data_IF_340026867900
#
_entry.id   IF_340026867900
#
_cell.length_a   1.000
_cell.length_b   1.000
_cell.length_c   1.000
_cell.angle_alpha   90.00
_cell.angle_beta   90.00
_cell.angle_gamma   90.00
#
_symmetry.space_group_name_H-M   'P 1'
#
loop_
_entity.id
_entity.type
_entity.pdbx_description
1 polymer ?
#
# COMPACT_ATOMS: atom_id res chain seq x y z
N UNK A 1 -3.74 15.13 9.18
CA UNK A 1 -3.65 15.86 9.13
C UNK A 1 -3.29 16.68 7.71
N UNK A 2 -3.26 18.13 7.84
CA UNK A 2 -3.19 18.76 6.21
C UNK A 2 -1.62 19.09 6.66
N UNK A 3 -1.21 18.91 5.62
CA UNK A 3 0.48 18.91 5.24
C UNK A 3 0.89 18.79 3.47
N UNK A 4 2.05 19.18 3.90
CA UNK A 4 2.67 19.49 2.30
C UNK A 4 3.59 18.14 1.77
N UNK A 5 3.63 17.98 0.38
CA UNK A 5 4.72 17.05 0.37
C UNK A 5 4.86 16.49 -1.33
N UNK A 6 5.64 16.28 -1.90
CA UNK A 6 6.28 15.54 -3.03
C UNK A 6 6.45 14.62 -3.30
N UNK A 7 5.89 13.20 -3.96
CA UNK A 7 7.00 11.98 -4.18
C UNK A 7 7.10 11.73 -5.92
N UNK A 8 8.16 11.27 -6.32
CA UNK A 8 8.66 10.50 -7.70
C UNK A 8 8.99 9.08 -7.36
N UNK A 9 8.41 8.19 -8.37
CA UNK A 9 8.52 7.00 -8.35
C UNK A 9 9.37 6.53 -9.90
N UNK A 10 10.12 6.26 -10.13
CA UNK A 10 10.39 5.55 -11.45
C UNK A 10 10.31 4.27 -11.66
N UNK A 11 8.90 4.17 -12.73
CA UNK A 11 8.41 2.94 -12.90
C UNK A 11 8.77 2.20 -14.45
N UNK A 12 9.37 0.93 -14.82
CA UNK A 12 9.56 0.69 -16.17
C UNK A 12 9.49 -0.64 -15.85
N UNK A 13 9.90 -0.94 -17.13
CA UNK A 13 9.89 -2.60 -17.22
C UNK A 13 11.08 -3.53 -16.67
N UNK A 14 11.48 -4.61 -16.34
CA UNK A 14 12.58 -5.40 -15.93
C UNK A 14 13.81 -5.21 -16.86
N UNK A 15 13.01 -5.46 -18.30
CA UNK A 15 14.02 -5.65 -19.44
C UNK A 15 14.81 -3.66 -19.54
N UNK A 16 13.96 -2.95 -19.48
CA UNK A 16 14.47 -1.37 -19.06
C UNK A 16 15.38 -0.87 -18.05
N UNK A 17 15.20 -1.93 -17.07
CA UNK A 17 15.97 -1.80 -15.80
C UNK A 17 16.90 -2.23 -15.78
N UNK A 18 17.13 -3.94 -16.54
CA UNK A 18 18.22 -4.75 -16.94
C UNK A 18 19.38 -3.62 -17.58
N UNK A 19 18.85 -3.30 -18.49
CA UNK A 19 19.55 -2.87 -19.63
C UNK A 19 19.89 -1.40 -19.69
N UNK A 20 19.45 -0.86 -18.62
CA UNK A 20 19.98 0.27 -17.95
C UNK A 20 20.74 0.31 -16.82
N UNK A 21 21.19 -1.22 -16.03
CA UNK A 21 21.53 -0.76 -15.20
C UNK A 21 21.04 -0.39 -13.50
N UNK A 22 19.93 -0.41 -13.99
CA UNK A 22 18.98 -0.12 -13.04
C UNK A 22 18.80 -0.69 -11.75
N UNK A 23 19.39 -0.77 -10.60
CA UNK A 23 18.17 -1.70 -9.55
C UNK A 23 17.16 -1.55 -8.98
N UNK A 24 15.97 -2.33 -8.98
CA UNK A 24 14.79 -2.38 -8.05
C UNK A 24 14.50 -2.08 -7.19
N UNK A 25 13.85 -1.43 -6.27
CA UNK A 25 13.66 -1.55 -5.28
C UNK A 25 12.77 -2.52 -4.65
N UNK A 26 11.29 -2.65 -5.86
CA UNK A 26 10.60 -3.64 -5.86
C UNK A 26 9.74 -4.18 -7.17
N UNK A 27 8.96 -4.80 -7.38
CA UNK A 27 8.55 -5.20 -8.73
C UNK A 27 7.12 -5.35 -8.34
N UNK A 28 5.80 -4.42 -9.13
CA UNK A 28 4.94 -4.26 -8.85
C UNK A 28 4.26 -5.82 -9.25
N UNK A 29 3.48 -6.80 -8.88
CA UNK A 29 2.96 -7.42 -9.05
C UNK A 29 1.50 -7.69 -9.52
N UNK A 30 0.80 -6.54 -8.75
CA UNK A 30 -0.99 -6.09 -9.32
C UNK A 30 -1.27 -5.42 -8.43
N UNK A 31 -2.51 -4.65 -8.98
CA UNK A 31 -3.23 -3.78 -8.25
C UNK A 31 -4.51 -4.02 -8.51
N UNK A 32 -5.23 -2.87 -7.93
CA UNK A 32 -7.04 -3.16 -7.35
C UNK A 32 -7.66 -2.20 -6.81
N UNK A 33 -9.10 -1.72 -7.78
CA UNK A 33 -9.36 -0.73 -7.36
C UNK A 33 -10.90 -1.13 -6.78
N UNK A 34 -11.41 -0.96 -6.17
CA UNK A 34 -12.70 -1.47 -5.79
C UNK A 34 -13.76 0.15 -4.81
N UNK A 35 -15.13 0.13 -5.33
CA UNK A 35 -16.06 0.83 -4.60
C UNK A 35 -16.76 0.50 -3.66
N UNK A 36 -17.20 1.09 -2.72
CA UNK A 36 -17.90 0.94 -1.46
C UNK A 36 -18.97 2.11 -1.35
N UNK A 37 -19.38 1.63 -0.32
CA UNK A 37 -20.82 3.16 -0.14
C UNK A 37 -19.96 4.54 0.15
N UNK A 38 -20.42 5.16 -0.07
CA UNK A 38 -19.65 6.64 0.00
C UNK A 38 -20.11 7.07 1.66
N UNK A 39 -20.39 6.88 2.63
CA UNK A 39 -21.21 7.32 4.10
C UNK A 39 -20.00 5.87 4.24
N UNK A 40 -19.13 4.81 4.17
CA UNK A 40 -18.64 3.83 4.45
C UNK A 40 -16.84 4.11 3.56
N UNK A 41 -16.87 5.26 2.94
CA UNK A 41 -15.85 5.23 2.23
C UNK A 41 -14.16 4.76 2.97
N UNK A 42 -13.90 4.86 4.36
CA UNK A 42 -12.81 4.54 4.78
C UNK A 42 -12.65 2.92 4.60
N UNK A 43 -13.42 1.80 4.25
CA UNK A 43 -13.49 0.26 4.14
C UNK A 43 -13.44 0.08 3.10
N UNK A 44 -12.83 0.90 2.00
CA UNK A 44 -12.41 0.53 0.49
C UNK A 44 -11.04 -0.20 0.48
N UNK A 45 -10.40 -0.06 1.54
CA UNK A 45 -9.01 -1.24 1.53
C UNK A 45 -9.55 -2.30 1.64
N UNK A 46 -10.49 -2.94 2.45
CA UNK A 46 -10.71 -4.33 2.59
C UNK A 46 -11.19 -5.17 1.20
N UNK A 47 -12.28 -4.43 0.49
CA UNK A 47 -12.22 -5.02 -1.06
C UNK A 47 -11.21 -4.91 -1.76
N UNK A 48 -10.79 -3.71 -1.97
CA UNK A 48 -9.60 -3.69 -3.11
C UNK A 48 -8.79 -4.44 -2.47
N UNK A 49 -7.89 -4.83 -1.12
CA UNK A 49 -6.89 -5.77 -0.65
C UNK A 49 -7.41 -7.18 -1.29
N UNK A 50 -8.54 -7.64 -1.09
CA UNK A 50 -8.89 -8.61 -1.39
C UNK A 50 -9.23 -9.26 -2.42
N UNK A 51 -9.64 -8.27 -3.52
CA UNK A 51 -9.28 -8.25 -5.39
C UNK A 51 -7.98 -8.44 -5.59
N UNK A 52 -6.80 -7.88 -4.93
CA UNK A 52 -5.13 -7.70 -5.37
C UNK A 52 -4.89 -9.09 -5.15
N UNK A 53 -5.07 -9.70 -3.87
CA UNK A 53 -4.57 -10.87 -3.14
C UNK A 53 -5.20 -12.11 -4.26
N UNK A 54 -6.36 -11.81 -5.01
CA UNK A 54 -7.03 -12.81 -5.98
C UNK A 54 -6.55 -12.87 -7.01
N UNK A 55 -6.19 -11.73 -7.08
CA UNK A 55 -5.60 -11.26 -8.74
C UNK A 55 -3.95 -11.81 -8.78
N UNK A 56 -3.13 -11.14 -7.57
CA UNK A 56 -1.82 -12.26 -7.36
C UNK A 56 -1.53 -13.71 -6.84
N UNK A 57 -3.14 -14.32 -6.34
CA UNK A 57 -2.76 -15.63 -5.63
C UNK A 57 -1.99 -16.05 -4.86
N UNK A 58 -1.88 -14.81 -3.87
CA UNK A 58 -2.05 -14.76 -2.26
C UNK A 58 -2.93 -14.95 -1.30
N UNK A 59 -2.10 -15.12 -0.50
CA UNK A 59 -3.18 -14.79 1.22
C UNK A 59 -2.42 -13.60 1.92
N UNK A 60 -3.47 -13.34 2.86
CA UNK A 60 -2.89 -12.18 3.70
C UNK A 60 -1.73 -12.46 4.62
N UNK A 61 -1.45 -13.62 4.54
CA UNK A 61 -0.66 -14.21 5.88
C UNK A 61 0.84 -14.39 5.28
N UNK A 62 0.66 -14.65 3.74
CA UNK A 62 2.17 -14.41 2.98
C UNK A 62 2.64 -12.82 2.75
N UNK A 63 1.56 -11.51 3.42
CA UNK A 63 1.91 -10.85 2.90
C UNK A 63 2.97 -9.97 4.66
N UNK A 64 4.36 -9.80 4.20
CA UNK A 64 5.19 -9.15 5.35
C UNK A 64 5.40 -7.58 5.97
N UNK A 65 5.02 -7.23 4.89
CA UNK A 65 4.51 -5.54 4.99
C UNK A 65 3.39 -4.69 4.43
N UNK A 66 2.28 -4.31 5.37
CA UNK A 66 1.30 -3.70 4.87
C UNK A 66 1.25 -2.07 5.28
N UNK A 67 1.86 -1.37 4.07
CA UNK A 67 1.55 0.15 4.26
C UNK A 67 -0.11 0.51 4.09
N UNK A 68 -0.80 0.79 5.30
CA UNK A 68 -2.17 1.56 5.06
C UNK A 68 -2.03 2.93 5.44
N UNK A 69 -2.77 3.63 4.49
CA UNK A 69 -2.75 4.90 4.96
C UNK A 69 -4.05 5.52 6.10
N UNK A 70 -3.19 6.38 6.96
CA UNK A 70 -3.99 6.21 8.27
C UNK A 70 -4.89 7.72 7.64
N UNK A 71 -6.17 7.66 7.05
CA UNK A 71 -6.73 8.74 6.87
C UNK A 71 -7.62 9.12 8.51
N UNK A 72 -7.59 8.46 9.14
CA UNK A 72 -8.79 7.89 10.40
C UNK A 72 -8.42 6.68 11.20
N UNK A 73 -7.68 6.70 12.70
CA UNK A 73 -7.38 5.53 13.14
C UNK A 73 -8.56 4.46 13.49
N UNK A 74 -9.69 5.23 13.50
CA UNK A 74 -10.90 3.97 13.41
C UNK A 74 -11.08 3.60 11.79
N UNK A 75 -10.96 3.85 10.84
CA UNK A 75 -10.65 3.65 9.82
C UNK A 75 -9.42 2.28 9.89
N UNK A 76 -8.41 2.77 9.83
CA UNK A 76 -7.33 2.12 10.10
C UNK A 76 -7.54 0.44 10.63
N UNK A 77 -7.98 0.73 12.24
CA UNK A 77 -8.59 -0.77 12.50
C UNK A 77 -9.46 -1.34 12.32
N UNK A 78 -10.36 -0.76 11.43
CA UNK A 78 -11.16 -1.32 10.78
C UNK A 78 -10.83 -2.08 9.47
N UNK A 79 -9.72 -1.90 9.25
CA UNK A 79 -9.31 -2.10 8.01
C UNK A 79 -8.59 -3.39 8.21
N UNK A 80 -7.40 -3.35 9.48
CA UNK A 80 -6.74 -3.90 9.95
C UNK A 80 -7.32 -5.28 10.61
N UNK A 81 -8.13 -4.91 11.43
CA UNK A 81 -9.25 -6.37 11.43
C UNK A 81 -10.42 -7.64 10.79
N UNK A 82 -11.00 -6.81 9.85
CA UNK A 82 -11.68 -7.27 8.75
C UNK A 82 -10.96 -8.48 7.53
N UNK A 83 -9.43 -7.73 7.56
CA UNK A 83 -8.62 -8.76 6.94
C UNK A 83 -7.63 -9.42 7.40
N UNK A 84 -8.03 -9.29 9.02
CA UNK A 84 -7.28 -10.16 9.87
C UNK A 84 -5.78 -10.10 10.01
N UNK A 85 -5.02 -8.87 9.25
CA UNK A 85 -3.95 -8.07 9.72
C UNK A 85 -3.39 -8.61 11.08
N UNK A 86 -1.67 -8.97 11.21
CA UNK A 86 -0.85 -8.81 11.58
C UNK A 86 -0.07 -6.87 11.99
N UNK A 87 -1.17 -6.41 13.26
CA UNK A 87 -0.43 -5.45 13.63
C UNK A 87 0.89 -5.08 13.98
N UNK A 88 1.79 -5.85 13.86
CA UNK A 88 2.83 -6.41 13.67
C UNK A 88 3.86 -5.78 12.43
N UNK A 89 3.10 -6.01 11.55
CA UNK A 89 3.75 -5.90 10.25
C UNK A 89 3.03 -4.50 9.92
N UNK A 90 2.13 -3.77 10.34
CA UNK A 90 1.43 -2.51 9.91
C UNK A 90 2.02 -1.47 10.25
N UNK A 91 2.53 -0.20 8.91
CA UNK A 91 3.25 0.68 9.30
C UNK A 91 3.80 0.84 10.28
N UNK A 92 5.44 -0.24 10.10
CA UNK A 92 6.29 -0.62 11.28
C UNK A 92 7.53 0.91 11.67
N UNK A 93 7.42 2.20 10.82
CA UNK A 93 7.62 3.17 10.66
C UNK A 93 6.49 4.46 11.07
N UNK A 94 5.71 4.05 11.30
CA UNK A 94 4.61 4.96 11.89
C UNK A 94 3.77 5.60 9.78
N UNK A 95 2.56 5.80 10.06
CA UNK A 95 2.10 6.16 9.15
C UNK A 95 0.99 7.67 9.23
N UNK A 96 0.36 7.78 8.80
CA UNK A 96 -0.24 9.29 8.34
C UNK A 96 -0.52 9.73 9.14
N UNK A 97 -0.93 9.69 10.92
CA UNK A 97 -1.73 10.05 11.79
C UNK A 97 -0.48 10.72 12.25
N UNK A 98 1.02 10.46 12.27
CA UNK A 98 1.99 10.92 12.59
C UNK A 98 2.95 12.31 11.57
N UNK A 99 3.08 11.67 10.41
CA UNK A 99 3.62 11.94 9.20
C UNK A 99 3.04 12.84 8.22
N UNK A 100 1.67 12.65 7.85
CA UNK A 100 0.91 13.43 7.72
C UNK A 100 0.50 12.88 6.29
N UNK A 101 -0.36 13.74 5.54
CA UNK A 101 -1.45 13.03 4.67
C UNK A 101 -1.18 13.91 2.77
N UNK A 102 -0.30 14.56 2.58
CA UNK A 102 -0.27 15.38 1.42
C UNK A 102 -1.11 13.91 0.08
N UNK A 103 -2.30 14.87 -0.02
CA UNK A 103 -3.34 14.14 -0.62
C UNK A 103 -2.85 13.62 -1.84
N UNK A 104 -2.54 14.04 -2.79
CA UNK A 104 -2.03 13.69 -4.08
C UNK A 104 -1.03 13.04 -4.00
N UNK A 105 -0.12 12.98 -3.40
CA UNK A 105 1.43 12.33 -2.94
C UNK A 105 1.17 11.33 -2.12
N UNK A 106 -0.04 10.64 -1.17
CA UNK A 106 0.47 10.41 -0.23
C UNK A 106 0.33 8.51 -1.10
N UNK A 107 -0.60 8.36 -1.92
CA UNK A 107 -0.43 6.82 -2.50
C UNK A 107 0.91 6.46 -3.03
N UNK A 108 1.60 7.57 -3.83
CA UNK A 108 2.58 7.44 -3.99
C UNK A 108 3.93 7.30 -2.63
N UNK A 109 3.77 7.80 -2.01
CA UNK A 109 4.26 7.86 -0.50
C UNK A 109 4.26 6.48 0.20
N UNK A 110 3.08 6.01 0.35
CA UNK A 110 3.10 4.40 0.83
C UNK A 110 4.20 3.34 0.15
N UNK A 111 3.53 3.34 -1.26
CA UNK A 111 4.25 2.49 -2.30
C UNK A 111 5.36 2.46 -2.12
N UNK A 112 6.24 3.86 -2.09
CA UNK A 112 7.55 3.62 -2.16
C UNK A 112 8.24 3.53 -0.65
N UNK A 113 7.44 4.04 0.19
CA UNK A 113 7.63 3.35 1.75
C UNK A 113 7.78 1.56 1.94
N UNK A 114 6.71 0.88 1.01
CA UNK A 114 6.61 -0.35 1.09
C UNK A 114 7.62 -1.33 0.40
N UNK A 115 8.01 -0.25 -0.45
CA UNK A 115 9.34 -0.88 -1.16
C UNK A 115 10.41 -0.39 -0.61
N UNK A 116 10.91 0.52 -0.15
CA UNK A 116 11.70 0.42 0.61
C UNK A 116 12.01 -0.13 1.97
N UNK A 117 11.23 -0.49 2.86
CA UNK A 117 10.84 -1.09 3.70
C UNK A 117 11.48 -2.84 3.25
N UNK A 118 10.62 -3.72 1.91
CA UNK A 118 11.32 -4.71 1.48
C UNK A 118 12.44 -4.88 1.38
N UNK A 119 13.36 -3.85 0.64
CA UNK A 119 14.65 -4.03 0.38
C UNK A 119 15.73 -4.07 1.99
N UNK A 120 14.69 -3.17 2.70
CA UNK A 120 15.82 -2.72 4.34
C UNK A 120 15.52 -4.37 4.97
N UNK A 121 14.49 -5.21 4.83
CA UNK A 121 14.62 -5.91 5.74
C UNK A 121 14.35 -7.11 5.86
N UNK A 122 15.15 -7.34 4.26
CA UNK A 122 15.30 -8.15 2.93
C UNK A 122 13.22 -9.21 3.09
N UNK A 123 12.54 -8.71 3.20
CA UNK A 123 11.10 -8.68 3.20
C UNK A 123 10.91 -9.24 1.75
N UNK A 124 9.62 -10.57 1.61
CA UNK A 124 9.51 -10.71 0.24
C UNK A 124 8.18 -9.87 -0.58
N UNK A 125 7.08 -10.01 0.38
CA UNK A 125 5.80 -9.23 -0.20
C UNK A 125 5.79 -8.20 0.56
N UNK A 126 4.64 -6.96 -0.21
CA UNK A 126 4.43 -5.97 0.69
C UNK A 126 2.70 -5.52 0.12
N UNK A 127 2.21 -4.91 0.79
CA UNK A 127 0.80 -4.42 0.16
C UNK A 127 0.97 -2.99 0.73
N UNK A 128 0.37 -2.12 -0.07
CA UNK A 128 0.48 -0.58 0.35
C UNK A 128 -1.25 -0.68 -0.67
N UNK A 129 -2.03 0.28 0.85
CA UNK A 129 -3.79 0.64 0.53
C UNK A 129 -4.14 1.31 0.98
N UNK A 130 -4.65 2.03 0.05
CA UNK A 130 -6.07 3.25 0.95
C UNK A 130 -7.28 3.59 0.79
N UNK A 131 -8.06 4.27 1.78
CA UNK A 131 -9.59 4.36 1.21
C UNK A 131 -9.18 5.99 0.24
N UNK A 132 -10.96 6.10 -0.43
CA UNK A 132 -10.53 7.43 -0.97
C UNK A 132 -12.37 7.49 -1.32
N UNK A 133 -12.00 9.45 -0.91
CA UNK A 133 -13.01 9.64 -0.90
C UNK A 133 -14.03 10.01 -1.75
N UNK A 134 -15.42 9.61 -1.41
CA UNK A 134 -16.82 9.16 -2.61
C UNK A 134 -16.91 7.98 -2.48
N UNK A 135 -16.08 6.80 -1.66
CA UNK A 135 -16.57 5.25 -1.38
C UNK A 135 -15.84 4.73 -2.38
N UNK A 136 -14.08 4.81 -2.75
CA UNK A 136 -13.43 3.92 -3.31
C UNK A 136 -12.08 3.38 -2.21
N UNK A 137 -11.57 2.39 -2.59
CA UNK A 137 -10.46 1.51 -2.42
C UNK A 137 -9.37 1.42 -3.09
N UNK A 138 -8.27 1.48 -2.69
CA UNK A 138 -6.84 1.27 -3.76
C UNK A 138 -5.90 0.32 -3.39
N UNK A 139 -5.32 -0.68 -3.66
CA UNK A 139 -4.53 -1.72 -3.40
C UNK A 139 -3.25 -1.82 -4.31
N UNK A 140 -2.02 -1.43 -4.05
CA UNK A 140 -0.82 -2.16 -4.75
C UNK A 140 0.09 -3.06 -4.04
N UNK A 141 0.28 -4.38 -4.72
CA UNK A 141 0.99 -5.71 -4.31
C UNK A 141 2.32 -5.61 -5.25
N UNK A 142 3.38 -5.62 -3.55
CA UNK A 142 4.36 -5.55 -4.25
C UNK A 142 5.15 -6.56 -3.82
N UNK A 143 6.15 -7.41 -4.35
CA UNK A 143 7.10 -8.34 -4.28
C UNK A 143 8.94 -7.81 -4.64
N UNK A 144 9.65 -7.97 -3.59
CA UNK A 144 11.17 -7.93 -3.72
C UNK A 144 11.66 -7.74 -5.21
N UNK A 145 12.58 -7.87 -5.57
CA UNK A 145 12.27 -7.91 -7.30
C UNK A 145 13.37 -9.06 -7.34
#
# INVERSE_FOLDING_TARGET
PLTDGAVCMLVCSSEFAEKNGLEPLARIVTSAVTGCPPDMMGIGPISSTQKALERSGWYIDDIDIFEINEAFSSQSIAVINELSIDYQKVNIDGGAISIGHPLGASGARIVGKAASILDRTNSERAIATMCIGGGMGITIVLERP
#
